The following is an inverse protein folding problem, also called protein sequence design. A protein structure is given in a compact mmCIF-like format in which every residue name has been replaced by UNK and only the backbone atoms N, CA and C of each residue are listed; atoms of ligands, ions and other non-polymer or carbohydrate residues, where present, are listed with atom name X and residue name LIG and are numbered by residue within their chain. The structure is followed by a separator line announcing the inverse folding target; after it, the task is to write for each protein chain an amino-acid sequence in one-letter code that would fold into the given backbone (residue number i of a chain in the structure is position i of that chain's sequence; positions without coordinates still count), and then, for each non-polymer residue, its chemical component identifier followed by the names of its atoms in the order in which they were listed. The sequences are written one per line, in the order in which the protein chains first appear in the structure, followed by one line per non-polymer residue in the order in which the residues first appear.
data_IF_299440253373
#
_entry.id   IF_299440253373
#
_cell.length_a   1.000
_cell.length_b   1.000
_cell.length_c   1.000
_cell.angle_alpha   90.00
_cell.angle_beta   90.00
_cell.angle_gamma   90.00
#
_symmetry.space_group_name_H-M   'P 1'
#
loop_
_entity.id
_entity.type
_entity.pdbx_description
1 polymer ?
#
# COMPACT_ATOMS: atom_id res chain seq x y z
N UNK A 1 51.63 31.00 47.58
CA UNK A 1 51.19 30.62 46.85
C UNK A 1 52.60 30.20 45.79
N UNK A 2 52.79 28.95 45.60
CA UNK A 2 53.83 28.54 44.69
C UNK A 2 53.21 28.19 43.72
N UNK A 3 54.07 28.19 42.32
CA UNK A 3 54.01 27.88 41.01
C UNK A 3 53.42 26.34 41.04
N UNK A 4 53.72 25.57 41.72
CA UNK A 4 53.05 24.07 41.68
C UNK A 4 51.53 24.22 42.03
N UNK A 5 50.98 24.69 42.80
CA UNK A 5 50.19 24.91 43.17
C UNK A 5 48.98 25.35 41.93
N UNK A 6 49.77 26.30 41.60
CA UNK A 6 48.87 26.92 40.16
C UNK A 6 48.82 26.12 39.28
N UNK A 7 49.91 25.41 38.56
CA UNK A 7 49.58 24.46 37.59
C UNK A 7 49.09 22.94 38.26
N UNK A 8 48.99 22.88 39.72
CA UNK A 8 47.97 21.67 40.06
C UNK A 8 46.41 22.31 39.36
N UNK A 9 45.93 23.50 39.95
CA UNK A 9 44.48 24.46 39.97
C UNK A 9 44.32 24.17 38.31
N UNK A 10 45.58 24.79 37.41
CA UNK A 10 45.07 25.02 36.00
C UNK A 10 44.89 23.34 35.37
N UNK A 11 45.66 22.67 35.86
CA UNK A 11 45.34 21.14 35.51
C UNK A 11 43.60 20.59 35.94
N UNK A 12 43.57 20.91 37.08
CA UNK A 12 42.04 20.82 37.23
C UNK A 12 40.89 21.59 36.49
N UNK A 13 41.14 22.68 36.46
CA UNK A 13 40.11 23.34 35.42
C UNK A 13 40.24 22.58 34.22
N UNK A 14 41.32 22.47 33.67
CA UNK A 14 41.27 21.67 32.37
C UNK A 14 41.00 20.58 31.84
N UNK A 15 40.94 20.18 33.06
CA UNK A 15 40.15 18.45 32.93
C UNK A 15 38.65 18.83 33.17
N UNK A 16 38.15 19.37 33.87
CA UNK A 16 36.67 20.34 34.40
C UNK A 16 36.14 20.55 33.10
N UNK A 17 37.04 21.65 32.85
CA UNK A 17 36.62 22.05 31.14
C UNK A 17 36.48 20.73 29.99
N UNK A 18 37.12 20.19 30.04
CA UNK A 18 37.37 18.34 28.86
C UNK A 18 35.84 18.21 29.40
N UNK A 19 35.85 17.37 30.76
CA UNK A 19 34.62 16.96 30.64
C UNK A 19 33.34 17.56 30.19
N UNK A 20 33.37 18.86 30.68
CA UNK A 20 31.73 20.13 30.49
C UNK A 20 31.62 19.83 28.63
N UNK A 21 32.56 19.81 27.95
CA UNK A 21 32.92 19.77 26.23
C UNK A 21 32.23 18.61 25.88
N UNK A 22 33.33 17.18 26.41
CA UNK A 22 32.65 15.78 26.12
C UNK A 22 31.28 15.78 26.60
N UNK A 23 30.49 15.97 27.84
CA UNK A 23 29.55 16.25 28.52
C UNK A 23 28.15 16.82 27.36
N UNK A 24 28.68 17.87 26.71
CA UNK A 24 27.91 19.01 26.10
C UNK A 24 27.56 18.28 24.37
N UNK A 25 29.11 17.34 24.01
CA UNK A 25 29.13 16.62 22.63
C UNK A 25 28.07 15.52 22.68
N UNK A 26 28.05 15.18 23.46
CA UNK A 26 27.71 13.49 23.95
C UNK A 26 26.22 13.90 24.12
N UNK A 27 25.78 14.68 25.12
CA UNK A 27 24.09 15.20 24.65
C UNK A 27 23.91 15.71 23.63
N UNK A 28 24.52 16.25 22.20
CA UNK A 28 24.38 16.59 21.22
C UNK A 28 23.86 15.19 20.39
N UNK A 29 24.73 14.46 20.83
CA UNK A 29 24.83 13.07 19.98
C UNK A 29 23.18 12.40 20.16
N UNK A 30 23.10 12.55 21.81
CA UNK A 30 21.76 11.43 21.89
C UNK A 30 20.54 12.20 21.23
N UNK A 31 20.48 13.88 21.57
CA UNK A 31 19.52 14.90 20.95
C UNK A 31 19.66 13.94 19.09
N UNK A 32 20.52 13.77 18.97
CA UNK A 32 20.20 13.64 17.39
C UNK A 32 20.00 12.09 16.67
N UNK A 33 20.34 11.12 17.95
CA UNK A 33 19.83 9.71 18.27
C UNK A 33 18.10 9.70 18.38
N UNK A 34 17.83 10.40 19.30
CA UNK A 34 16.25 10.94 19.75
C UNK A 34 15.91 11.56 18.47
N UNK A 35 15.98 12.25 18.02
CA UNK A 35 15.72 13.04 16.81
C UNK A 35 15.38 11.76 15.26
N UNK A 36 16.26 10.98 15.34
CA UNK A 36 16.27 9.82 13.96
C UNK A 36 15.07 8.50 14.33
N UNK A 37 15.15 8.12 15.49
CA UNK A 37 14.07 7.60 16.16
C UNK A 37 12.82 7.91 16.04
N UNK A 38 12.52 9.46 16.07
CA UNK A 38 11.36 9.75 16.13
C UNK A 38 9.72 9.88 15.12
N UNK A 39 11.16 9.76 14.02
CA UNK A 39 10.16 9.48 12.35
C UNK A 39 10.14 8.43 12.29
N UNK A 40 10.53 6.79 13.04
CA UNK A 40 10.34 5.60 12.81
C UNK A 40 9.48 5.29 13.85
N UNK A 41 10.01 5.81 15.19
CA UNK A 41 8.37 5.16 15.99
C UNK A 41 6.84 6.09 15.52
N UNK A 42 6.77 7.24 15.28
CA UNK A 42 5.99 8.01 14.59
C UNK A 42 4.94 7.24 13.34
N UNK A 43 5.84 6.62 12.63
CA UNK A 43 5.55 5.60 11.24
C UNK A 43 4.85 4.29 11.34
N UNK A 44 5.52 3.61 12.81
CA UNK A 44 5.19 2.10 13.34
C UNK A 44 3.93 1.98 13.08
N UNK A 45 3.14 2.64 13.88
CA UNK A 45 1.31 2.57 14.18
C UNK A 45 0.64 2.03 13.19
N UNK A 46 0.88 3.34 12.10
CA UNK A 46 0.40 3.10 10.09
C UNK A 46 1.23 1.94 9.48
N UNK A 47 2.06 1.49 9.65
CA UNK A 47 3.14 0.27 9.26
C UNK A 47 2.12 -1.18 9.54
N UNK A 48 2.10 -0.89 11.03
CA UNK A 48 1.16 -1.85 12.11
C UNK A 48 -0.02 -2.49 11.38
N UNK A 49 -0.83 -1.31 11.29
CA UNK A 49 -2.21 -1.12 9.96
C UNK A 49 -1.86 -2.00 8.88
N UNK A 50 -1.36 -1.29 8.50
CA UNK A 50 -0.83 -1.91 6.97
C UNK A 50 -0.19 -3.08 6.93
N UNK A 51 0.44 -3.64 7.79
CA UNK A 51 0.48 -5.21 7.72
C UNK A 51 -0.72 -5.96 8.11
N UNK A 52 -1.46 -5.34 8.76
CA UNK A 52 -2.97 -6.36 9.23
C UNK A 52 -3.67 -6.31 8.15
N UNK A 53 -3.75 -5.78 7.38
CA UNK A 53 -4.24 -5.25 6.21
C UNK A 53 -3.72 -6.17 4.82
N UNK A 54 -2.46 -6.36 4.91
CA UNK A 54 -1.79 -7.08 3.92
C UNK A 54 -1.92 -8.48 4.45
N UNK A 55 -2.14 -8.98 5.39
CA UNK A 55 -2.21 -10.06 6.22
C UNK A 55 -3.28 -11.43 5.71
N UNK A 56 -4.35 -9.73 5.17
CA UNK A 56 -5.76 -10.40 4.90
C UNK A 56 -5.36 -10.79 2.96
N UNK A 57 -4.53 -10.42 3.14
CA UNK A 57 -4.59 -10.57 1.33
C UNK A 57 -3.87 -12.11 1.05
N UNK A 58 -3.99 -13.14 2.37
CA UNK A 58 -3.25 -14.50 1.99
C UNK A 58 -2.27 -14.58 1.37
N UNK A 59 -0.77 -13.45 1.51
CA UNK A 59 0.12 -13.59 1.05
C UNK A 59 1.40 -14.49 2.48
N UNK A 60 2.33 -15.27 1.67
CA UNK A 60 3.26 -15.35 2.53
C UNK A 60 3.89 -14.39 2.85
N UNK A 61 3.98 -14.17 4.37
CA UNK A 61 4.58 -13.26 4.99
C UNK A 61 5.84 -14.26 5.80
N UNK A 62 7.30 -13.19 5.82
CA UNK A 62 7.79 -13.76 6.63
C UNK A 62 8.46 -14.33 7.79
N UNK A 63 8.02 -15.84 8.36
CA UNK A 63 7.65 -16.23 9.68
C UNK A 63 8.46 -15.29 10.92
N UNK A 64 9.11 -14.86 10.35
CA UNK A 64 10.35 -14.46 11.95
C UNK A 64 10.04 -12.79 12.18
N UNK A 65 9.03 -12.26 11.45
CA UNK A 65 8.60 -11.04 11.66
C UNK A 65 7.99 -10.92 12.80
N UNK A 66 7.51 -11.36 13.95
CA UNK A 66 6.54 -11.07 15.11
C UNK A 66 7.67 -11.28 16.00
N UNK A 67 9.07 -12.00 16.03
CA UNK A 67 10.38 -12.58 16.64
C UNK A 67 11.27 -11.31 16.78
N UNK A 68 11.40 -10.49 15.48
CA UNK A 68 11.95 -9.54 14.86
C UNK A 68 11.32 -8.16 15.34
N UNK A 69 10.17 -7.99 15.71
CA UNK A 69 9.42 -6.80 16.42
C UNK A 69 9.93 -7.35 17.53
N UNK A 70 9.23 -7.98 18.57
CA UNK A 70 9.48 -8.51 19.81
C UNK A 70 11.14 -8.31 19.97
N UNK A 71 12.45 -8.48 19.32
CA UNK A 71 13.42 -8.07 19.46
C UNK A 71 13.74 -6.72 19.72
N UNK A 72 13.62 -5.80 18.59
CA UNK A 72 13.46 -4.55 18.41
C UNK A 72 12.99 -3.38 19.77
N UNK A 73 11.65 -4.14 19.90
CA UNK A 73 10.81 -3.80 20.85
C UNK A 73 11.64 -3.62 22.61
N UNK A 74 12.20 -4.70 22.54
CA UNK A 74 12.91 -4.95 23.78
C UNK A 74 13.85 -4.61 23.99
N UNK A 75 14.62 -3.95 22.74
CA UNK A 75 15.91 -3.97 22.70
C UNK A 75 15.78 -2.00 22.87
N UNK A 76 14.95 -1.36 22.28
CA UNK A 76 14.36 -0.19 22.75
C UNK A 76 14.10 0.49 24.05
N UNK A 77 13.54 -0.70 24.96
CA UNK A 77 12.89 -0.67 25.86
C UNK A 77 14.42 -0.98 27.27
N UNK A 78 15.34 -1.77 26.66
CA UNK A 78 16.29 -1.92 27.51
C UNK A 78 17.09 -1.01 27.40
N UNK A 79 16.81 0.26 26.03
CA UNK A 79 18.08 1.15 25.93
C UNK A 79 17.42 1.87 26.82
N UNK A 80 16.11 1.96 26.87
CA UNK A 80 15.15 3.21 27.68
C UNK A 80 15.89 3.23 29.06
N UNK A 81 15.49 1.22 30.11
CA UNK A 81 16.25 1.01 31.04
C UNK A 81 17.64 1.18 31.78
N UNK A 82 18.19 1.21 30.44
CA UNK A 82 19.82 1.17 30.80
C UNK A 82 20.22 2.63 30.60
N UNK A 83 20.17 3.36 29.85
CA UNK A 83 20.37 5.13 29.93
C UNK A 83 20.74 5.40 31.01
N UNK A 84 20.30 5.55 32.55
CA UNK A 84 20.68 6.03 33.88
C UNK A 84 22.18 5.11 34.34
N UNK A 85 22.31 4.24 34.23
CA UNK A 85 22.96 3.04 34.63
C UNK A 85 24.06 2.61 33.97
N UNK A 86 24.70 3.51 33.04
CA UNK A 86 25.97 2.33 32.22
C UNK A 86 26.63 3.94 32.21
N UNK A 87 28.32 3.27 32.33
CA UNK A 87 28.91 4.83 31.82
C UNK A 87 28.82 4.87 29.92
N UNK A 88 28.74 6.52 30.22
CA UNK A 88 28.66 7.00 28.98
C UNK A 88 28.61 6.85 27.76
N UNK A 89 29.83 6.35 27.49
CA UNK A 89 30.70 5.86 26.47
C UNK A 89 30.07 4.40 26.31
N UNK A 90 29.88 3.29 26.70
CA UNK A 90 28.75 2.93 26.93
C UNK A 90 27.60 2.37 26.08
N UNK A 91 27.17 3.81 26.61
CA UNK A 91 25.65 3.64 26.76
C UNK A 91 25.15 4.53 25.03
N UNK A 92 26.22 5.13 24.60
CA UNK A 92 26.75 5.78 23.06
C UNK A 92 26.30 5.28 21.79
N UNK A 93 27.47 4.21 21.78
CA UNK A 93 27.67 3.11 20.96
C UNK A 93 26.90 2.06 21.04
N UNK A 94 26.18 1.64 22.37
CA UNK A 94 25.17 1.07 22.25
C UNK A 94 23.56 1.38 21.75
N UNK A 95 23.53 2.43 22.11
CA UNK A 95 21.80 3.56 21.55
C UNK A 95 22.34 3.54 19.67
N UNK A 96 23.59 4.02 19.25
CA UNK A 96 23.86 4.04 17.75
C UNK A 96 23.20 2.94 17.33
N UNK A 97 23.63 1.72 18.26
CA UNK A 97 23.11 0.05 17.66
C UNK A 97 21.95 -0.16 17.48
N UNK A 98 21.16 -0.18 18.35
CA UNK A 98 19.82 -0.26 19.00
C UNK A 98 18.92 1.03 18.13
N UNK A 99 19.62 2.28 17.62
CA UNK A 99 18.76 2.92 16.84
C UNK A 99 19.01 2.61 15.47
N UNK A 100 19.93 2.13 14.51
CA UNK A 100 19.72 1.54 13.43
C UNK A 100 19.22 0.50 13.59
N UNK A 101 19.12 -0.40 14.06
CA UNK A 101 18.59 -1.50 14.07
C UNK A 101 17.05 -1.46 13.99
N UNK A 102 16.69 -0.47 14.62
CA UNK A 102 14.85 0.28 14.39
C UNK A 102 14.97 1.00 13.20
N UNK A 103 15.63 1.79 12.75
CA UNK A 103 15.32 2.30 11.82
C UNK A 103 15.40 0.95 10.33
N UNK A 104 16.48 0.22 10.69
CA UNK A 104 16.44 -1.19 9.10
C UNK A 104 15.47 -1.51 9.46
N UNK A 105 14.38 -1.91 10.74
CA UNK A 105 13.77 -2.91 11.24
C UNK A 105 12.02 -1.87 10.58
N UNK A 106 12.29 -0.79 10.55
CA UNK A 106 10.89 -0.03 9.97
C UNK A 106 10.68 0.15 8.74
N UNK A 107 12.30 0.44 7.90
CA UNK A 107 12.43 0.63 6.79
C UNK A 107 12.20 -0.75 5.78
N UNK A 108 12.43 -1.68 6.17
CA UNK A 108 12.24 -3.19 5.58
C UNK A 108 10.79 -3.76 5.94
N UNK A 109 9.72 -3.30 7.00
CA UNK A 109 8.39 -3.34 7.53
C UNK A 109 7.64 -2.62 6.03
N UNK A 110 8.05 -1.55 6.18
CA UNK A 110 7.18 -0.11 4.67
C UNK A 110 7.66 -1.13 3.63
N UNK A 111 9.18 -1.43 3.11
CA UNK A 111 9.36 -2.01 2.15
C UNK A 111 8.32 -3.41 1.35
N UNK A 112 8.35 -3.84 2.47
CA UNK A 112 7.22 -5.22 2.53
C UNK A 112 5.76 -4.77 2.91
N UNK A 113 5.09 -4.45 2.78
CA UNK A 113 3.85 -4.02 3.11
C UNK A 113 3.63 -3.24 1.99
N UNK A 114 4.55 -2.00 1.52
CA UNK A 114 4.61 -1.53 0.12
C UNK A 114 4.20 -1.97 -0.83
N UNK A 115 5.84 -2.90 -1.27
CA UNK A 115 5.68 -3.96 -1.77
C UNK A 115 4.39 -4.98 -2.55
N UNK A 116 3.82 -5.75 -1.49
CA UNK A 116 3.17 -6.23 -1.01
C UNK A 116 2.00 -5.67 -1.40
N UNK A 117 1.27 -4.63 -0.96
CA UNK A 117 0.17 -3.84 -0.96
C UNK A 117 0.18 -3.11 -2.74
N UNK A 118 1.09 -3.15 -3.47
CA UNK A 118 1.66 -2.64 -4.84
C UNK A 118 1.24 -4.25 -5.69
N UNK A 119 2.04 -4.90 -5.28
CA UNK A 119 1.71 -6.43 -5.96
C UNK A 119 0.46 -6.55 -6.29
N UNK A 120 -0.77 -6.39 -5.09
CA UNK A 120 -1.94 -6.66 -5.05
C UNK A 120 -2.65 -5.69 -5.95
N UNK A 121 -2.48 -4.63 -5.95
CA UNK A 121 -3.80 -3.44 -6.52
C UNK A 121 -3.56 -3.16 -7.53
N UNK A 122 -1.83 -3.93 -7.78
CA UNK A 122 -1.15 -3.75 -9.79
C UNK A 122 -2.37 -4.34 -10.83
N UNK A 123 -2.95 -5.62 -9.86
CA UNK A 123 -3.84 -6.65 -10.86
C UNK A 123 -4.97 -5.97 -11.31
N UNK A 124 -5.01 -5.89 -12.81
CA UNK A 124 -5.84 -5.46 -13.64
C UNK A 124 -7.55 -5.57 -13.30
N UNK A 125 -8.17 -4.94 -13.60
CA UNK A 125 -9.24 -4.86 -12.72
C UNK A 125 -10.11 -5.68 -13.79
N UNK A 126 -11.54 -6.35 -13.72
CA UNK A 126 -12.24 -7.67 -14.13
C UNK A 126 -12.53 -6.68 -15.73
N UNK A 127 -12.10 -6.89 -16.77
CA UNK A 127 -12.92 -6.11 -17.94
C UNK A 127 -13.99 -5.84 -18.04
N UNK A 128 -14.70 -4.10 -18.71
CA UNK A 128 -16.01 -4.10 -18.81
C UNK A 128 -15.26 -3.03 -19.91
N UNK A 129 -16.19 -3.34 -20.73
CA UNK A 129 -16.36 -2.53 -22.59
C UNK A 129 -17.23 -1.37 -21.34
N UNK A 130 -16.49 -0.30 -21.26
CA UNK A 130 -16.94 0.70 -20.96
C UNK A 130 -17.88 1.67 -22.41
N UNK A 131 -16.71 1.58 -23.85
CA UNK A 131 -17.67 1.58 -25.07
C UNK A 131 -18.51 0.79 -25.37
N UNK A 132 -19.13 0.13 -24.74
CA UNK A 132 -20.49 -1.06 -24.97
C UNK A 132 -21.30 -0.30 -23.71
N UNK A 133 -20.89 0.12 -22.84
CA UNK A 133 -22.07 1.04 -21.90
C UNK A 133 -22.43 1.96 -22.68
N UNK A 134 -21.74 2.80 -23.32
CA UNK A 134 -22.24 3.74 -23.98
C UNK A 134 -22.63 3.77 -25.56
N UNK A 135 -22.50 2.94 -26.17
CA UNK A 135 -23.21 2.41 -27.23
C UNK A 135 -24.69 1.83 -26.94
N UNK A 136 -24.45 1.73 -26.21
CA UNK A 136 -26.42 0.97 -25.55
C UNK A 136 -27.22 2.31 -25.26
N UNK A 137 -26.28 3.36 -24.34
CA UNK A 137 -26.73 4.29 -24.03
C UNK A 137 -27.38 4.73 -25.32
N UNK A 138 -26.57 5.16 -25.94
CA UNK A 138 -26.65 5.13 -27.95
C UNK A 138 -27.65 4.93 -28.56
N UNK A 139 -27.94 3.29 -28.10
CA UNK A 139 -29.07 2.51 -28.76
C UNK A 139 -30.60 2.85 -28.00
N UNK A 140 -30.41 3.55 -26.68
CA UNK A 140 -31.92 4.25 -26.25
C UNK A 140 -32.26 3.13 -24.99
N UNK A 141 -30.86 2.04 -24.39
CA UNK A 141 -31.03 1.46 -23.12
C UNK A 141 -30.85 2.14 -21.74
N UNK A 142 -31.73 1.72 -20.98
CA UNK A 142 -31.62 2.46 -19.85
C UNK A 142 -30.17 1.67 -19.14
N UNK A 143 -28.90 2.63 -19.29
CA UNK A 143 -27.49 1.84 -18.50
C UNK A 143 -27.05 3.00 -17.56
N UNK A 144 -27.55 4.12 -17.26
CA UNK A 144 -27.41 5.39 -16.74
C UNK A 144 -26.77 4.61 -15.06
N UNK A 145 -28.23 4.01 -14.40
CA UNK A 145 -27.23 3.29 -13.15
C UNK A 145 -26.34 2.50 -13.00
N UNK A 146 -25.63 1.66 -13.98
CA UNK A 146 -24.88 1.00 -14.58
C UNK A 146 -23.34 2.07 -14.51
N UNK A 147 -23.06 3.05 -14.96
CA UNK A 147 -22.47 4.12 -15.70
C UNK A 147 -22.38 4.35 -14.41
N UNK A 148 -23.20 4.70 -13.42
CA UNK A 148 -22.80 5.67 -12.56
C UNK A 148 -22.19 5.06 -11.60
N UNK A 149 -22.78 3.57 -11.25
CA UNK A 149 -21.50 2.23 -10.41
C UNK A 149 -20.55 2.23 -10.52
N UNK A 150 -20.53 2.44 -11.93
CA UNK A 150 -18.78 1.61 -12.81
C UNK A 150 -17.70 2.72 -12.36
N UNK A 151 -18.40 4.33 -13.08
CA UNK A 151 -17.86 6.02 -12.82
C UNK A 151 -17.15 5.07 -10.91
N UNK A 152 -18.41 5.41 -10.13
CA UNK A 152 -17.84 5.19 -8.55
C UNK A 152 -17.03 4.02 -8.33
N UNK A 153 -17.24 2.83 -8.72
CA UNK A 153 -16.33 2.22 -8.36
C UNK A 153 -15.11 1.99 -9.20
N UNK A 154 -14.78 2.79 -10.00
CA UNK A 154 -13.51 3.20 -10.89
C UNK A 154 -12.74 4.17 -9.73
N UNK A 155 -13.56 5.26 -9.16
CA UNK A 155 -12.90 6.44 -8.98
C UNK A 155 -12.57 6.12 -7.34
N UNK A 156 -13.71 4.92 -6.64
CA UNK A 156 -12.82 4.45 -5.66
C UNK A 156 -11.86 3.37 -5.80
N UNK A 157 -11.82 2.90 -6.68
CA UNK A 157 -9.89 1.57 -6.75
C UNK A 157 -9.28 3.12 -7.10
N UNK A 158 -9.00 3.92 -7.91
CA UNK A 158 -7.82 4.45 -8.10
C UNK A 158 -7.64 5.63 -7.11
N UNK A 159 -8.89 5.78 -5.79
CA UNK A 159 -8.25 6.48 -4.86
C UNK A 159 -7.30 5.21 -3.95
N UNK A 160 -7.76 4.09 -4.02
CA UNK A 160 -7.37 3.25 -3.45
C UNK A 160 -5.74 2.54 -3.24
N UNK A 161 -5.47 2.25 -5.21
CA UNK A 161 -4.13 2.09 -5.76
C UNK A 161 -3.45 3.14 -5.86
N UNK A 162 -3.67 4.39 -5.53
CA UNK A 162 -2.33 5.45 -5.60
C UNK A 162 -2.07 5.45 -4.09
N UNK A 163 -2.32 4.56 -3.02
CA UNK A 163 -1.54 4.58 -2.02
C UNK A 163 -0.43 3.54 -1.43
N UNK A 164 0.50 4.10 -0.92
CA UNK A 164 1.38 3.16 -1.00
C UNK A 164 1.74 2.49 0.24
N UNK A 165 1.23 2.75 1.29
CA UNK A 165 0.62 1.58 2.73
C UNK A 165 -1.14 2.24 2.91
N UNK A 166 -1.67 0.89 3.15
CA UNK A 166 -3.40 0.62 3.19
C UNK A 166 -3.17 1.30 4.67
N UNK A 167 -4.15 1.99 4.84
CA UNK A 167 -5.04 1.91 5.54
C UNK A 167 -5.73 1.03 6.50
N UNK A 168 -6.27 1.21 7.43
CA UNK A 168 -7.54 0.21 7.83
C UNK A 168 -9.13 0.42 6.93
N UNK A 169 -9.02 -1.08 6.84
CA UNK A 169 -10.30 -1.30 5.74
C UNK A 169 -9.83 -0.65 4.11
N UNK A 170 -8.72 -0.50 3.67
CA UNK A 170 -8.42 -0.43 2.66
C UNK A 170 -8.57 -1.64 1.83
N UNK A 171 -7.83 -2.98 2.28
CA UNK A 171 -8.15 -4.23 1.07
C UNK A 171 -9.86 -4.72 1.28
N UNK A 172 -10.76 -4.46 2.44
CA UNK A 172 -11.91 -4.57 2.30
C UNK A 172 -12.57 -3.22 1.17
N UNK A 173 -12.54 -2.46 1.19
CA UNK A 173 -13.00 -1.56 -0.06
C UNK A 173 -12.06 -1.84 -0.96
N UNK A 174 -10.88 -2.18 -1.41
CA UNK A 174 -10.13 -2.64 -2.88
C UNK A 174 -11.40 -3.73 -3.46
N UNK A 175 -11.89 -4.66 -2.72
CA UNK A 175 -12.74 -5.92 -3.01
C UNK A 175 -13.82 -5.49 -3.23
N UNK A 176 -14.48 -4.62 -2.42
CA UNK A 176 -15.79 -4.19 -2.68
C UNK A 176 -15.98 -3.45 -3.79
N UNK A 177 -15.40 -2.21 -4.45
CA UNK A 177 -14.86 -1.83 -5.82
C UNK A 177 -14.34 -2.80 -6.59
N UNK A 178 -13.64 -3.61 -6.97
CA UNK A 178 -13.90 -4.99 -7.72
C UNK A 178 -15.00 -6.27 -7.47
N UNK A 179 -15.89 -5.59 -6.65
CA UNK A 179 -17.11 -7.19 -7.03
C UNK A 179 -17.88 -5.63 -7.64
N UNK A 180 -17.65 -4.73 -7.15
CA UNK A 180 -19.13 -3.75 -7.92
C UNK A 180 -18.59 -3.32 -9.60
N UNK A 181 -17.50 -3.54 -9.70
CA UNK A 181 -17.07 -3.92 -11.52
C UNK A 181 -17.37 -4.43 -11.85
N UNK A 182 -17.53 -6.26 -11.34
CA UNK A 182 -18.08 -7.03 -11.58
C UNK A 182 -19.57 -7.34 -11.77
N UNK A 183 -20.03 -7.25 -11.12
CA UNK A 183 -21.94 -6.79 -10.92
C UNK A 183 -22.36 -5.93 -11.81
N UNK A 184 -21.63 -4.81 -12.50
CA UNK A 184 -21.92 -3.91 -13.46
C UNK A 184 -22.03 -4.70 -14.66
N UNK A 185 -20.62 -5.73 -15.21
CA UNK A 185 -20.88 -6.52 -16.08
C UNK A 185 -21.60 -7.32 -15.85
N UNK A 186 -22.38 -8.16 -15.06
CA UNK A 186 -23.46 -9.03 -14.78
C UNK A 186 -24.80 -8.16 -15.21
N UNK A 187 -24.81 -6.66 -14.54
CA UNK A 187 -26.20 -6.26 -15.01
C UNK A 187 -25.97 -5.62 -16.55
N UNK A 188 -25.43 -5.67 -17.06
CA UNK A 188 -24.57 -5.45 -19.10
C UNK A 188 -25.53 -6.47 -19.03
N UNK A 189 -25.56 -7.88 -18.80
CA UNK A 189 -26.21 -8.94 -19.76
C UNK A 189 -28.00 -8.91 -19.90
N UNK A 190 -28.13 -8.01 -18.36
CA UNK A 190 -29.77 -8.66 -17.86
C UNK A 190 -30.77 -7.21 -18.28
N UNK A 191 -29.79 -6.34 -18.94
CA UNK A 191 -30.36 -4.90 -19.87
C UNK A 191 -30.97 -5.08 -21.30
N UNK A 192 -30.12 -6.47 -21.65
CA UNK A 192 -30.56 -6.52 -23.26
C UNK A 192 -30.88 -8.38 -23.25
N UNK A 193 -31.74 -8.27 -24.31
CA UNK A 193 -32.04 -9.73 -24.27
C UNK A 193 -31.28 -10.67 -24.44
N UNK A 194 -31.27 -12.41 -23.51
CA UNK A 194 -30.74 -12.48 -23.03
C UNK A 194 -29.97 -14.00 -24.64
N UNK A 195 -30.31 -13.66 -25.39
CA UNK A 195 -29.68 -14.44 -26.49
C UNK A 195 -28.80 -13.31 -27.36
N UNK A 196 -28.89 -11.79 -27.24
CA UNK A 196 -27.90 -10.74 -27.42
C UNK A 196 -26.51 -10.38 -26.19
N UNK A 197 -27.09 -11.07 -24.86
CA UNK A 197 -26.11 -10.96 -24.00
C UNK A 197 -25.03 -11.88 -24.32
N UNK A 198 -25.84 -12.84 -24.49
CA UNK A 198 -24.96 -14.51 -24.66
C UNK A 198 -23.79 -13.41 -26.22
N UNK A 199 -23.94 -13.46 -27.16
CA UNK A 199 -22.75 -12.78 -28.04
C UNK A 199 -22.08 -11.73 -27.73
N UNK A 200 -22.55 -10.73 -27.27
CA UNK A 200 -22.52 -9.45 -26.37
C UNK A 200 -20.84 -10.00 -25.86
N UNK A 201 -21.16 -11.00 -24.48
CA UNK A 201 -19.66 -11.98 -23.74
C UNK A 201 -19.06 -12.47 -24.55
N UNK A 202 -19.69 -13.94 -25.43
CA UNK A 202 -18.71 -14.86 -26.21
C UNK A 202 -17.76 -13.62 -27.07
N UNK A 203 -18.36 -13.04 -27.78
CA UNK A 203 -17.18 -11.94 -28.26
C UNK A 203 -16.07 -11.43 -27.85
N UNK A 204 -16.47 -11.39 -26.50
CA UNK A 204 -15.14 -10.66 -25.41
C UNK A 204 -14.06 -11.32 -25.38
N UNK A 205 -14.54 -13.21 -25.69
CA UNK A 205 -13.68 -14.18 -25.77
C UNK A 205 -12.65 -14.17 -26.73
N UNK A 206 -11.31 -14.39 -26.06
CA UNK A 206 -10.08 -15.22 -27.25
C UNK A 206 -10.97 -15.72 -28.66
N UNK A 207 -11.65 -16.53 -28.72
CA UNK A 207 -12.34 -17.48 -29.94
C UNK A 207 -13.27 -16.65 -30.57
N UNK A 208 -13.90 -15.58 -30.06
CA UNK A 208 -15.04 -14.77 -30.21
C UNK A 208 -16.20 -15.88 -30.29
N UNK A 209 -17.63 -14.91 -30.84
CA UNK A 209 -18.75 -15.68 -31.21
C UNK A 209 -18.35 -16.55 -32.85
N UNK A 210 -19.20 -17.91 -32.78
CA UNK A 210 -19.24 -19.10 -33.94
C UNK A 210 -20.21 -17.89 -35.05
N UNK A 211 -19.94 -17.87 -36.33
CA UNK A 211 -20.48 -17.33 -37.15
C UNK A 211 -21.82 -17.17 -37.05
N UNK A 212 -21.97 -18.91 -36.88
CA UNK A 212 -23.43 -19.31 -36.93
C UNK A 212 -24.45 -18.48 -35.46
N UNK A 213 -23.95 -17.62 -35.43
CA UNK A 213 -24.81 -16.55 -34.28
C UNK A 213 -25.12 -16.05 -34.44
N UNK A 214 -24.92 -15.21 -35.75
CA UNK A 214 -24.77 -13.88 -36.34
C UNK A 214 -26.15 -13.84 -37.42
N UNK A 215 -27.41 -14.61 -36.97
CA UNK A 215 -28.48 -14.79 -37.71
C UNK A 215 -28.98 -13.55 -38.48
N UNK A 216 -30.07 -12.94 -39.14
CA UNK A 216 -30.41 -11.91 -39.75
C UNK A 216 -31.40 -11.23 -38.21
N UNK A 217 -31.70 -12.21 -37.53
CA UNK A 217 -33.04 -11.77 -36.43
C UNK A 217 -32.57 -10.65 -35.45
N UNK A 218 -30.80 -11.55 -34.78
CA UNK A 218 -29.79 -11.31 -34.62
C UNK A 218 -29.03 -9.58 -34.36
N UNK A 219 -28.97 -9.50 -35.74
CA UNK A 219 -28.21 -8.67 -36.12
C UNK A 219 -29.28 -7.49 -36.39
N UNK A 220 -30.58 -7.58 -36.72
CA UNK A 220 -31.67 -6.44 -36.72
C UNK A 220 -31.56 -6.09 -35.22
N UNK A 221 -31.98 -6.81 -34.11
CA UNK A 221 -31.62 -6.77 -32.86
C UNK A 221 -30.28 -6.01 -32.48
N UNK A 222 -29.19 -6.33 -33.13
CA UNK A 222 -28.27 -5.52 -32.27
C UNK A 222 -28.25 -4.12 -33.21
N UNK A 223 -28.66 -4.21 -34.29
CA UNK A 223 -28.92 -2.61 -35.05
C UNK A 223 -30.17 -1.83 -34.54
N UNK A 224 -30.71 -2.47 -34.13
CA UNK A 224 -31.77 -1.59 -33.49
C UNK A 224 -30.93 -1.03 -31.82
N UNK A 225 -30.27 -1.61 -31.18
CA UNK A 225 -29.30 -1.19 -30.44
C UNK A 225 -27.94 -0.50 -30.80
N UNK A 226 -28.00 -0.30 -31.95
CA UNK A 226 -26.90 0.30 -32.71
C UNK A 226 -25.16 0.16 -32.69
N UNK A 227 -25.19 -1.08 -32.19
CA UNK A 227 -23.97 -1.64 -31.61
C UNK A 227 -23.10 -2.36 -32.52
N UNK A 228 -23.96 -3.23 -33.58
CA UNK A 228 -23.89 -4.00 -35.23
C UNK A 228 -22.58 -4.08 -35.28
N UNK A 229 -21.56 -2.30 -35.34
CA UNK A 229 -20.74 -2.29 -35.98
C UNK A 229 -19.29 -2.44 -35.14
N UNK A 230 -20.04 -3.05 -33.92
CA UNK A 230 -18.51 -3.75 -32.78
C UNK A 230 -18.15 -4.75 -33.35
N UNK A 231 -19.21 -5.50 -33.39
CA UNK A 231 -18.82 -6.87 -34.10
C UNK A 231 -18.13 -7.17 -34.94
N UNK A 232 -16.74 -7.85 -34.84
CA UNK A 232 -15.80 -7.91 -36.51
C UNK A 232 -15.60 -9.14 -36.63
N UNK A 233 -15.64 -9.54 -37.39
CA UNK A 233 -15.64 -11.25 -38.22
C UNK A 233 -13.98 -11.36 -38.48
N UNK A 234 -13.46 -12.25 -37.62
CA UNK A 234 -12.04 -12.74 -38.09
C UNK A 234 -12.03 -14.33 -38.46
N UNK A 235 -11.44 -14.02 -39.88
CA UNK A 235 -11.52 -14.98 -40.62
C UNK A 235 -10.13 -15.78 -40.04
N UNK A 236 -9.86 -16.68 -39.70
CA UNK A 236 -8.95 -17.92 -39.26
C UNK A 236 -8.68 -18.62 -40.66
#
# INVERSE_FOLDING_TARGET
MTLRSTIQDLRAHADVANDEHQVKVRTGQFAELSGRLRPALVELPRLNVGLAEVRQLDLELPPDRDQEAALVSESLRALAADLPSLTIEQNLDLAKARVRSAEKYVGELRTLVAGSWQAHVNQPPPAINSDLVDALAQGGVDVEEIRDALESARGRLQAISNRTIPNQGDVEKFRIAIAAIHSCGEKLGEVVDADIAEGIVGSQEDRGMPLSWFTPERLEKLAGLRIVDRFHVRLR
#
